data_IF_792262902826
#
_entry.id   IF_792262902826
#
_cell.length_a   1.000
_cell.length_b   1.000
_cell.length_c   1.000
_cell.angle_alpha   90.00
_cell.angle_beta   90.00
_cell.angle_gamma   90.00
#
_symmetry.space_group_name_H-M   'P 1'
#
loop_
_entity.id
_entity.type
_entity.pdbx_description
1 polymer ?
#
# COMPACT_ATOMS: atom_id res chain seq x y z
N UNK A 1 8.39 -34.67 -58.15
CA UNK A 1 9.25 -36.18 -58.77
C UNK A 1 10.76 -35.81 -58.10
N UNK A 2 11.82 -36.71 -57.23
CA UNK A 2 12.95 -36.20 -56.73
C UNK A 2 13.83 -36.78 -57.77
N UNK A 3 15.13 -36.59 -57.77
CA UNK A 3 15.90 -36.95 -59.26
C UNK A 3 16.98 -35.94 -59.14
N UNK A 4 18.23 -35.65 -58.28
CA UNK A 4 19.19 -36.36 -57.88
C UNK A 4 20.56 -36.53 -58.80
N UNK A 5 21.35 -36.60 -58.40
CA UNK A 5 23.25 -36.86 -59.68
C UNK A 5 23.58 -35.46 -59.80
N UNK A 6 24.64 -35.09 -59.26
CA UNK A 6 26.21 -35.31 -58.65
C UNK A 6 27.34 -35.40 -59.82
N UNK A 7 28.13 -34.98 -59.24
CA UNK A 7 29.96 -35.12 -60.33
C UNK A 7 30.57 -34.00 -59.85
N UNK A 8 31.41 -34.49 -58.93
CA UNK A 8 33.24 -34.08 -59.03
C UNK A 8 34.04 -32.66 -58.64
N UNK A 9 34.60 -33.51 -57.13
CA UNK A 9 36.01 -33.20 -57.69
C UNK A 9 36.95 -32.32 -58.73
N UNK A 10 37.78 -31.55 -57.89
CA UNK A 10 38.96 -31.73 -56.95
C UNK A 10 40.03 -30.71 -56.90
N UNK A 11 40.44 -29.97 -56.28
CA UNK A 11 41.88 -29.93 -55.24
C UNK A 11 42.77 -29.09 -55.17
N UNK A 12 43.47 -28.64 -54.49
CA UNK A 12 44.60 -27.91 -54.15
C UNK A 12 44.75 -26.68 -53.49
N UNK A 13 44.69 -27.26 -52.00
CA UNK A 13 45.41 -26.81 -51.25
C UNK A 13 46.41 -25.55 -51.06
N UNK A 14 46.83 -25.06 -49.78
CA UNK A 14 47.59 -24.12 -49.47
C UNK A 14 47.60 -24.57 -47.75
N UNK A 15 49.27 -24.29 -47.49
CA UNK A 15 49.48 -24.71 -45.68
C UNK A 15 48.92 -23.80 -45.07
N UNK A 16 48.63 -24.06 -43.80
CA UNK A 16 48.27 -22.96 -42.39
C UNK A 16 48.97 -24.35 -41.43
N UNK A 17 49.86 -23.91 -40.26
CA UNK A 17 50.16 -24.74 -39.14
C UNK A 17 49.24 -24.95 -37.76
N UNK A 18 49.76 -25.59 -36.75
CA UNK A 18 48.89 -25.89 -35.51
C UNK A 18 48.83 -24.93 -35.23
N UNK A 19 47.24 -24.34 -34.87
CA UNK A 19 46.89 -23.58 -34.28
C UNK A 19 46.43 -24.09 -32.94
N UNK A 20 46.88 -24.32 -31.91
CA UNK A 20 46.19 -25.57 -30.21
C UNK A 20 44.69 -24.22 -30.22
N UNK A 21 43.70 -25.40 -30.36
CA UNK A 21 42.30 -24.57 -29.82
C UNK A 21 42.92 -25.09 -28.31
N UNK A 22 42.81 -24.13 -27.45
CA UNK A 22 43.09 -24.09 -25.97
C UNK A 22 41.91 -24.03 -25.67
N UNK A 23 41.05 -25.42 -25.39
CA UNK A 23 39.64 -25.44 -24.37
C UNK A 23 39.99 -25.08 -22.92
N UNK A 24 39.47 -23.67 -22.93
CA UNK A 24 39.47 -23.17 -21.99
C UNK A 24 37.50 -23.97 -21.72
N UNK A 25 38.15 -24.34 -19.78
CA UNK A 25 37.29 -24.81 -19.28
C UNK A 25 36.01 -23.63 -18.77
N UNK A 26 34.84 -23.95 -19.07
CA UNK A 26 34.19 -22.59 -18.20
C UNK A 26 34.27 -22.67 -16.46
N UNK A 27 34.60 -21.68 -15.89
CA UNK A 27 34.76 -21.96 -14.68
C UNK A 27 33.73 -22.02 -13.84
N UNK A 28 33.84 -23.09 -13.12
CA UNK A 28 32.84 -23.36 -11.95
C UNK A 28 32.63 -23.06 -11.43
N UNK A 29 31.07 -22.31 -11.60
CA UNK A 29 30.07 -22.06 -10.72
C UNK A 29 30.26 -22.06 -8.80
N UNK A 30 30.67 -23.35 -8.89
CA UNK A 30 31.61 -23.36 -7.01
C UNK A 30 32.20 -22.18 -6.73
N UNK A 31 33.12 -21.76 -7.35
CA UNK A 31 33.99 -20.76 -7.23
C UNK A 31 33.41 -19.20 -7.31
N UNK A 32 32.46 -18.68 -8.04
CA UNK A 32 32.15 -17.54 -7.99
C UNK A 32 31.76 -17.31 -6.48
N UNK A 33 31.85 -18.38 -5.57
CA UNK A 33 31.06 -17.74 -4.14
C UNK A 33 32.26 -17.07 -3.20
N UNK A 34 33.74 -16.60 -3.58
CA UNK A 34 34.40 -16.33 -3.04
C UNK A 34 35.03 -14.79 -3.16
N UNK A 35 33.88 -14.13 -4.47
CA UNK A 35 34.30 -12.77 -4.84
C UNK A 35 33.47 -11.68 -4.31
N UNK A 36 33.23 -11.43 -3.08
CA UNK A 36 32.78 -9.82 -2.81
C UNK A 36 31.34 -9.35 -3.23
N UNK A 37 30.22 -10.19 -3.33
CA UNK A 37 29.20 -9.60 -3.24
C UNK A 37 28.84 -9.53 -1.64
N UNK A 38 29.30 -8.23 -1.17
CA UNK A 38 28.48 -8.18 0.16
C UNK A 38 26.84 -7.74 0.03
N UNK A 39 25.96 -8.93 0.78
CA UNK A 39 24.77 -9.30 0.82
C UNK A 39 24.79 -7.81 1.27
N UNK A 40 23.67 -6.58 0.69
CA UNK A 40 23.52 -5.85 1.38
C UNK A 40 22.45 -5.92 2.64
N UNK A 41 23.78 -5.83 3.62
CA UNK A 41 23.17 -6.35 4.92
C UNK A 41 21.81 -6.56 5.45
N UNK A 42 21.06 -7.29 5.89
CA UNK A 42 20.04 -7.09 6.57
C UNK A 42 20.23 -6.55 7.45
N UNK A 43 19.62 -5.12 8.10
CA UNK A 43 19.96 -4.22 8.61
C UNK A 43 19.79 -4.27 9.70
N UNK A 44 20.82 -4.68 11.25
CA UNK A 44 20.40 -4.56 12.36
C UNK A 44 19.22 -4.08 12.85
N UNK A 45 18.50 -4.58 13.57
CA UNK A 45 17.55 -4.14 14.57
C UNK A 45 18.06 -3.15 14.76
N UNK A 46 18.75 -2.49 15.69
CA UNK A 46 19.68 -1.48 15.79
C UNK A 46 19.84 -0.68 15.16
N UNK A 47 20.37 -0.72 14.07
CA UNK A 47 20.43 0.24 12.67
C UNK A 47 19.20 0.57 12.22
N UNK A 48 18.50 -0.45 12.58
CA UNK A 48 16.86 0.48 11.99
C UNK A 48 16.47 1.47 13.18
N UNK A 49 16.41 1.01 14.26
CA UNK A 49 15.93 1.71 15.20
C UNK A 49 17.00 3.37 15.28
N UNK A 50 18.21 3.15 14.82
CA UNK A 50 19.06 4.52 15.23
C UNK A 50 18.68 5.35 13.82
N UNK A 51 18.35 4.79 12.91
CA UNK A 51 17.68 5.87 11.47
C UNK A 51 16.24 5.94 11.64
N UNK A 52 15.44 5.50 12.31
CA UNK A 52 14.27 5.73 12.38
C UNK A 52 14.33 6.81 13.41
N UNK A 53 15.36 6.67 15.11
CA UNK A 53 15.41 8.12 15.67
C UNK A 53 16.46 9.65 15.10
N UNK A 54 17.08 9.23 14.16
CA UNK A 54 17.49 10.29 13.72
C UNK A 54 16.23 11.12 13.11
N UNK A 55 15.43 10.61 12.04
CA UNK A 55 14.25 10.97 11.30
C UNK A 55 13.51 11.51 12.59
N UNK A 56 13.17 11.25 13.71
CA UNK A 56 12.23 11.46 14.78
C UNK A 56 12.63 12.84 15.62
N UNK A 57 13.86 12.53 15.26
CA UNK A 57 14.45 13.77 15.71
C UNK A 57 14.13 14.99 15.11
N UNK A 58 14.31 14.85 14.17
CA UNK A 58 13.93 15.77 12.72
C UNK A 58 12.23 16.41 12.41
N UNK A 59 11.48 15.33 13.43
CA UNK A 59 10.19 15.47 13.24
C UNK A 59 9.64 14.99 12.29
N UNK A 60 9.96 13.94 11.38
CA UNK A 60 9.55 13.56 10.47
C UNK A 60 7.99 12.36 10.81
N UNK A 61 7.27 13.20 10.05
CA UNK A 61 5.28 12.62 10.86
C UNK A 61 6.05 10.79 10.44
N UNK A 62 5.99 10.36 9.54
CA UNK A 62 6.36 8.80 9.08
C UNK A 62 7.27 8.12 9.97
N UNK A 63 7.93 8.95 10.30
CA UNK A 63 9.17 8.20 11.24
C UNK A 63 8.95 7.30 12.83
N UNK A 64 8.36 9.14 13.08
CA UNK A 64 7.56 9.31 14.40
C UNK A 64 5.90 7.94 14.48
N UNK A 65 5.62 8.02 13.10
CA UNK A 65 4.59 6.97 12.91
C UNK A 65 5.12 5.45 13.54
N UNK A 66 6.35 5.21 12.29
CA UNK A 66 6.97 4.14 12.33
C UNK A 66 7.36 3.44 13.97
N UNK A 67 8.04 4.15 14.55
CA UNK A 67 8.37 4.31 15.76
C UNK A 67 7.11 3.93 16.53
N UNK A 68 5.98 4.03 16.20
CA UNK A 68 4.97 4.12 17.37
C UNK A 68 4.92 2.52 16.75
N UNK A 69 4.71 1.95 16.14
CA UNK A 69 4.44 0.68 15.25
C UNK A 69 5.14 -0.70 16.07
N UNK A 70 6.44 -0.16 16.10
CA UNK A 70 7.79 -0.65 16.89
C UNK A 70 7.00 -0.62 17.95
N UNK A 71 6.97 0.12 18.86
CA UNK A 71 6.75 -0.31 20.45
C UNK A 71 5.15 -0.74 20.63
N UNK A 72 4.36 -0.57 19.68
CA UNK A 72 3.02 -1.57 19.68
C UNK A 72 3.05 -2.80 19.24
N UNK A 73 3.87 -3.32 18.05
CA UNK A 73 4.36 -4.64 17.86
C UNK A 73 5.53 -5.41 18.90
N UNK A 74 6.13 -4.60 19.62
CA UNK A 74 7.47 -4.76 20.29
C UNK A 74 8.62 -5.66 19.05
N UNK A 75 8.85 -4.54 18.04
CA UNK A 75 9.68 -5.25 17.21
C UNK A 75 11.46 -4.87 17.19
N UNK A 76 12.30 -5.07 16.79
CA UNK A 76 13.71 -4.55 16.60
C UNK A 76 14.22 -4.57 17.92
N UNK A 77 13.74 -5.77 18.87
CA UNK A 77 14.34 -5.73 20.19
C UNK A 77 13.76 -4.71 21.21
N UNK A 78 12.70 -4.15 20.78
CA UNK A 78 12.03 -3.32 21.80
C UNK A 78 11.17 -4.00 22.24
N UNK A 79 11.03 -3.67 23.82
CA UNK A 79 9.53 -4.44 24.75
C UNK A 79 8.28 -3.72 23.60
N UNK A 80 6.96 -4.23 23.95
CA UNK A 80 6.17 -4.10 23.61
C UNK A 80 5.78 -3.35 24.47
N UNK A 81 5.42 -1.93 23.92
CA UNK A 81 5.06 -0.52 24.97
C UNK A 81 3.85 -0.06 24.34
N UNK A 82 2.52 -0.43 24.87
CA UNK A 82 1.19 0.20 23.80
C UNK A 82 1.35 1.60 24.53
N UNK A 83 1.32 2.11 25.47
CA UNK A 83 1.32 3.42 25.86
C UNK A 83 2.20 4.76 25.31
N UNK A 84 3.57 3.78 25.05
CA UNK A 84 4.51 4.89 24.46
C UNK A 84 4.26 4.50 22.88
N UNK A 85 3.44 3.70 22.65
CA UNK A 85 2.70 3.49 21.00
C UNK A 85 1.98 4.67 21.07
N UNK A 86 1.58 4.93 21.86
CA UNK A 86 -0.48 5.59 21.82
C UNK A 86 0.25 7.40 21.78
N UNK A 87 0.97 7.39 22.18
CA UNK A 87 1.73 8.93 22.41
C UNK A 87 2.33 9.20 20.88
N UNK A 88 3.14 8.46 20.41
CA UNK A 88 3.80 8.91 18.87
C UNK A 88 2.80 8.35 18.31
N UNK A 89 1.66 7.56 17.85
CA UNK A 89 0.51 8.15 16.82
C UNK A 89 -0.26 9.15 17.19
N UNK A 90 -0.50 9.83 18.88
CA UNK A 90 -1.23 10.84 18.83
C UNK A 90 -0.46 12.10 18.02
N UNK A 91 1.09 12.21 18.48
CA UNK A 91 1.90 13.27 18.01
C UNK A 91 1.90 13.31 16.45
N UNK A 92 1.95 12.00 15.69
CA UNK A 92 1.85 11.65 14.54
C UNK A 92 1.00 12.05 13.29
N UNK A 93 -0.34 11.95 13.97
CA UNK A 93 -2.21 12.03 13.85
C UNK A 93 -1.43 13.83 13.85
N UNK A 94 -1.20 14.16 14.79
CA UNK A 94 -1.41 16.01 14.84
C UNK A 94 -0.42 16.29 13.75
N UNK A 95 0.27 15.53 13.33
CA UNK A 95 1.53 15.82 12.28
C UNK A 95 0.94 15.54 10.42
N UNK A 96 -0.80 15.14 10.61
CA UNK A 96 -1.32 14.85 9.79
C UNK A 96 -0.92 13.24 9.09
N UNK A 97 -0.43 12.22 9.88
CA UNK A 97 -0.68 10.95 9.15
C UNK A 97 -2.08 10.13 9.74
N UNK A 98 -2.49 9.64 8.76
CA UNK A 98 -3.61 9.27 8.52
C UNK A 98 -3.70 7.87 8.90
N UNK A 99 -2.51 7.36 8.53
CA UNK A 99 -2.24 5.86 9.41
C UNK A 99 -2.17 5.88 10.86
N UNK A 100 -2.02 7.05 11.07
CA UNK A 100 -1.85 7.26 12.76
C UNK A 100 -2.89 7.37 13.02
N UNK A 101 -3.83 7.79 12.71
CA UNK A 101 -5.39 7.89 13.62
C UNK A 101 -5.78 6.65 13.28
N UNK A 102 -6.26 5.95 11.92
CA UNK A 102 -6.59 4.51 11.93
C UNK A 102 -5.88 3.89 13.11
N UNK A 103 -4.80 3.47 13.47
CA UNK A 103 -4.27 2.62 14.58
C UNK A 103 -4.63 2.87 15.93
N UNK A 104 -4.82 4.25 16.07
CA UNK A 104 -5.06 4.98 17.28
C UNK A 104 -6.59 4.53 17.32
N UNK A 105 -7.49 4.35 16.50
CA UNK A 105 -8.92 3.82 16.26
C UNK A 105 -9.02 2.37 16.33
N UNK A 106 -7.74 1.63 16.05
CA UNK A 106 -7.73 0.44 16.29
C UNK A 106 -7.75 0.02 17.63
N UNK A 107 -6.58 0.42 18.56
CA UNK A 107 -6.36 -0.03 19.66
C UNK A 107 -7.30 0.98 20.82
N UNK A 108 -8.18 1.68 20.63
CA UNK A 108 -9.06 1.96 21.50
C UNK A 108 -10.73 1.37 20.85
N UNK A 109 -10.70 0.69 19.63
CA UNK A 109 -11.78 -0.53 19.28
C UNK A 109 -11.24 -1.83 19.80
N UNK A 110 -10.19 -1.90 19.76
CA UNK A 110 -10.05 -3.49 20.74
C UNK A 110 -9.64 -3.45 22.31
N UNK A 111 -9.21 -2.39 22.65
CA UNK A 111 -9.10 -2.34 24.15
C UNK A 111 -7.73 -2.94 24.51
N UNK A 112 -7.08 -2.91 23.63
CA UNK A 112 -5.34 -3.56 23.44
C UNK A 112 -4.36 -2.72 23.69
N UNK A 113 -4.10 -3.02 25.00
CA UNK A 113 -3.38 -2.13 26.21
C UNK A 113 -3.66 -0.49 26.19
N UNK A 114 -4.67 -0.59 25.73
CA UNK A 114 -5.10 0.95 26.64
C UNK A 114 -6.81 0.68 26.82
N UNK A 115 -7.09 1.04 27.71
CA UNK A 115 -8.77 1.24 28.17
C UNK A 115 -9.84 1.14 26.56
N UNK A 116 -10.72 0.21 26.67
CA UNK A 116 -11.59 0.39 25.66
C UNK A 116 -12.41 1.38 25.57
N UNK A 117 -12.25 2.17 24.32
CA UNK A 117 -13.19 3.27 24.48
C UNK A 117 -13.85 3.26 22.78
N UNK A 118 -15.02 3.02 22.46
CA UNK A 118 -15.07 2.71 21.07
C UNK A 118 -16.03 4.50 20.75
N UNK A 119 -16.20 5.28 21.26
CA UNK A 119 -16.32 6.93 21.23
C UNK A 119 -14.83 7.72 20.69
N UNK A 120 -13.66 7.11 21.25
CA UNK A 120 -12.82 7.66 21.06
C UNK A 120 -12.09 6.61 19.75
N UNK A 121 -12.37 5.90 19.12
CA UNK A 121 -12.07 5.06 18.56
C UNK A 121 -12.85 5.18 17.09
N UNK A 122 -13.86 5.42 17.04
CA UNK A 122 -14.45 6.46 16.25
C UNK A 122 -14.16 7.94 15.47
N UNK A 123 -14.36 8.75 17.00
CA UNK A 123 -13.52 10.02 16.34
C UNK A 123 -12.34 10.01 15.42
N UNK A 124 -11.25 9.02 15.83
CA UNK A 124 -10.13 8.79 14.91
C UNK A 124 -10.26 8.06 13.77
N UNK A 125 -10.71 7.74 13.98
CA UNK A 125 -11.60 6.46 12.13
C UNK A 125 -12.25 7.43 11.34
N UNK A 126 -13.28 8.69 11.72
CA UNK A 126 -13.68 9.83 11.19
C UNK A 126 -12.91 10.58 10.51
N UNK A 127 -11.39 10.91 11.91
CA UNK A 127 -10.37 12.02 11.25
C UNK A 127 -9.80 11.26 10.10
N UNK A 128 -9.34 9.85 10.38
CA UNK A 128 -8.56 9.16 9.27
C UNK A 128 -9.72 8.96 7.90
N UNK A 129 -10.74 9.07 7.52
CA UNK A 129 -11.85 9.16 6.54
C UNK A 129 -11.67 10.15 6.09
N UNK A 130 -11.61 11.59 7.08
CA UNK A 130 -11.52 12.63 6.56
C UNK A 130 -9.83 12.95 5.93
N UNK A 131 -9.18 12.10 6.13
CA UNK A 131 -7.48 12.48 5.31
C UNK A 131 -7.70 11.38 4.06
N UNK A 132 -8.95 10.75 4.08
CA UNK A 132 -9.00 9.64 2.74
C UNK A 132 -8.95 8.44 3.02
N UNK A 133 -8.98 7.99 4.22
CA UNK A 133 -8.38 6.73 4.45
C UNK A 133 -9.39 5.66 4.64
N UNK A 134 -9.05 4.72 3.52
CA UNK A 134 -10.16 3.56 2.86
C UNK A 134 -10.65 2.95 3.87
N UNK A 135 -9.39 2.35 4.74
CA UNK A 135 -9.92 1.59 6.04
C UNK A 135 -10.12 2.00 6.69
N UNK A 136 -9.98 2.47 7.21
CA UNK A 136 -10.83 3.62 8.58
C UNK A 136 -12.26 3.51 8.26
N UNK A 137 -12.78 3.90 6.96
CA UNK A 137 -14.02 4.14 6.12
C UNK A 137 -15.13 2.65 6.40
N UNK A 138 -14.20 1.56 5.78
CA UNK A 138 -14.83 0.32 6.27
C UNK A 138 -15.00 -0.04 7.82
N UNK A 139 -14.04 0.40 8.60
CA UNK A 139 -14.14 0.18 10.14
C UNK A 139 -15.16 0.76 10.78
N UNK A 140 -15.29 1.99 10.42
CA UNK A 140 -16.71 2.93 10.98
C UNK A 140 -17.93 1.97 10.20
N UNK A 141 -18.14 1.75 8.91
CA UNK A 141 -19.29 0.94 8.39
C UNK A 141 -19.36 -0.23 9.51
N UNK A 142 -18.33 -1.10 9.64
CA UNK A 142 -18.67 -2.18 10.46
C UNK A 142 -18.80 -1.52 12.37
N UNK A 143 -18.76 -0.33 12.65
CA UNK A 143 -19.06 -0.34 14.12
C UNK A 143 -20.66 0.18 13.82
N UNK A 144 -20.90 0.99 12.73
CA UNK A 144 -22.40 1.35 12.40
C UNK A 144 -23.28 0.00 12.06
N UNK A 145 -22.99 -0.52 11.79
CA UNK A 145 -23.65 -2.29 11.25
C UNK A 145 -23.45 -3.03 12.56
N UNK A 146 -22.92 -3.09 13.32
CA UNK A 146 -22.98 -3.34 14.51
C UNK A 146 -24.14 -2.77 15.74
N UNK A 147 -23.99 -1.58 15.80
CA UNK A 147 -25.05 -0.47 16.55
C UNK A 147 -26.52 -0.72 16.06
N UNK A 148 -26.94 -1.58 14.35
CA UNK A 148 -28.08 -1.75 13.80
C UNK A 148 -28.23 -0.12 12.84
N UNK A 149 -27.20 0.44 12.95
CA UNK A 149 -27.53 1.27 11.26
C UNK A 149 -26.96 1.28 10.36
N UNK A 150 -27.91 0.12 9.90
CA UNK A 150 -27.58 -0.79 8.33
C UNK A 150 -27.49 0.50 7.18
N UNK A 151 -28.47 1.51 6.97
CA UNK A 151 -28.45 2.06 6.07
C UNK A 151 -26.98 3.08 6.11
N UNK A 152 -26.82 3.79 7.60
CA UNK A 152 -25.32 4.11 7.53
C UNK A 152 -24.04 3.63 6.92
N UNK A 153 -23.98 2.19 7.85
CA UNK A 153 -22.91 1.22 7.34
C UNK A 153 -23.08 0.78 6.19
N UNK A 154 -24.21 0.99 5.55
CA UNK A 154 -24.28 0.98 3.64
C UNK A 154 -23.68 1.74 2.98
N UNK A 155 -24.16 2.57 3.35
CA UNK A 155 -23.41 4.21 2.54
C UNK A 155 -21.67 4.15 3.27
N UNK A 156 -21.37 4.05 4.20
CA UNK A 156 -19.64 3.74 4.09
C UNK A 156 -19.46 2.74 3.48
N UNK A 157 -19.66 1.58 3.55
CA UNK A 157 -19.25 0.56 2.92
C UNK A 157 -19.16 1.09 1.05
N UNK A 158 -20.34 1.10 0.82
CA UNK A 158 -20.72 1.40 -0.69
C UNK A 158 -19.47 2.64 -1.39
N UNK A 159 -19.60 3.75 -0.30
CA UNK A 159 -18.20 4.22 -0.34
C UNK A 159 -16.77 4.15 -0.96
N UNK A 160 -16.71 3.16 0.64
CA UNK A 160 -15.03 2.25 0.24
C UNK A 160 -15.35 1.93 -0.63
N UNK A 161 -16.30 0.60 -1.10
CA UNK A 161 -15.74 0.18 -2.68
C UNK A 161 -15.88 0.79 -3.98
N UNK A 162 -16.16 1.75 -3.71
CA UNK A 162 -16.25 2.95 -4.84
C UNK A 162 -14.45 3.87 -4.60
N UNK A 163 -13.88 3.38 -3.72
CA UNK A 163 -12.91 4.18 -3.56
C UNK A 163 -11.55 2.13 -4.17
N UNK A 164 -12.22 1.37 -4.52
CA UNK A 164 -11.09 -0.04 -4.58
C UNK A 164 -11.34 -0.93 -3.55
N UNK A 165 -11.94 -0.46 -2.12
CA UNK A 165 -11.63 -1.52 -1.20
C UNK A 165 -12.46 -2.80 -1.30
N UNK A 166 -11.76 -3.77 -1.42
CA UNK A 166 -12.36 -5.24 -1.80
C UNK A 166 -13.62 -6.04 -0.52
N UNK A 167 -12.70 -5.50 0.51
CA UNK A 167 -13.53 -5.84 1.69
C UNK A 167 -14.91 -5.56 2.21
N UNK A 168 -14.91 -4.05 1.48
CA UNK A 168 -16.26 -3.36 1.77
C UNK A 168 -17.40 -3.56 -0.01
N UNK A 169 -16.80 -4.06 -0.76
CA UNK A 169 -17.79 -4.61 -1.98
C UNK A 169 -18.22 -6.26 -1.72
N UNK A 170 -17.35 -6.59 -1.16
CA UNK A 170 -17.92 -8.28 -0.33
C UNK A 170 -19.32 -8.01 0.61
N UNK A 171 -18.65 -6.62 1.63
CA UNK A 171 -19.56 -6.39 2.58
C UNK A 171 -21.02 -6.12 2.08
N UNK A 172 -20.96 -4.90 1.08
CA UNK A 172 -22.53 -5.05 0.35
C UNK A 172 -22.85 -6.01 -0.14
N UNK A 173 -22.18 -6.92 -0.71
CA UNK A 173 -22.74 -8.33 -1.27
C UNK A 173 -23.68 -9.10 -0.44
N UNK A 174 -23.25 -8.79 0.87
CA UNK A 174 -23.28 -9.34 1.95
C UNK A 174 -24.74 -8.69 2.33
N UNK A 175 -24.69 -8.08 2.74
CA UNK A 175 -25.78 -6.52 2.58
C UNK A 175 -27.48 -6.98 1.62
N UNK A 176 -27.13 -7.13 0.85
CA UNK A 176 -27.84 -7.69 -0.46
C UNK A 176 -28.20 -9.03 -0.37
N UNK A 177 -27.53 -9.44 -0.04
CA UNK A 177 -27.77 -11.48 -0.05
C UNK A 177 -28.88 -11.37 1.44
N UNK A 178 -28.34 -10.37 2.17
CA UNK A 178 -29.67 -10.37 3.47
C UNK A 178 -30.38 -9.66 3.35
N UNK A 179 -30.89 -8.81 2.17
CA UNK A 179 -31.88 -7.92 1.76
C UNK A 179 -32.01 -6.51 2.66
N UNK A 180 -30.82 -6.39 2.87
CA UNK A 180 -30.36 -4.93 3.65
C UNK A 180 -30.02 -3.91 2.90
N UNK A 181 -29.72 -4.13 1.32
CA UNK A 181 -29.22 -3.70 0.24
C UNK A 181 -29.97 -3.89 -0.84
N UNK A 182 -29.89 -2.57 -1.66
CA UNK A 182 -31.00 -3.02 -3.39
C UNK A 182 -30.04 -3.65 -4.50
N UNK A 183 -30.74 -4.38 -5.66
CA UNK A 183 -29.73 -4.34 -6.32
C UNK A 183 -28.87 -3.65 -7.31
N UNK A 184 -29.33 -2.28 -7.13
CA UNK A 184 -28.79 -1.61 -7.69
C UNK A 184 -27.65 -0.92 -6.94
N UNK A 185 -27.84 -0.85 -5.37
CA UNK A 185 -26.24 -0.49 -5.10
C UNK A 185 -25.40 -1.40 -5.04
N UNK A 186 -25.90 -2.40 -5.27
CA UNK A 186 -24.44 -3.75 -5.39
C UNK A 186 -24.00 -3.28 -6.42
N UNK A 187 -25.16 -3.37 -7.56
CA UNK A 187 -24.39 -3.53 -8.55
C UNK A 187 -23.65 -1.84 -9.31
N UNK A 188 -24.25 -0.70 -8.56
CA UNK A 188 -23.62 0.52 -8.23
C UNK A 188 -21.88 0.30 -7.67
N UNK A 189 -21.92 -0.24 -6.84
CA UNK A 189 -20.61 -0.78 -6.05
C UNK A 189 -19.62 -1.18 -6.57
N UNK A 190 -20.40 -2.37 -7.16
CA UNK A 190 -19.43 -3.19 -8.03
C UNK A 190 -18.64 -2.05 -9.27
N UNK A 191 -19.97 -1.27 -9.70
CA UNK A 191 -19.15 -0.73 -11.37
C UNK A 191 -17.89 0.30 -10.74
N UNK A 192 -18.36 1.21 -9.25
CA UNK A 192 -17.17 1.90 -8.49
C UNK A 192 -15.91 1.17 -8.34
N UNK A 193 -15.65 0.05 -7.81
CA UNK A 193 -14.75 -0.66 -7.78
C UNK A 193 -14.31 -1.46 -8.82
N UNK A 194 -14.95 -1.54 -10.21
CA UNK A 194 -14.32 -1.69 -11.36
C UNK A 194 -13.52 -0.38 -11.85
N UNK A 195 -14.44 0.69 -11.99
CA UNK A 195 -13.59 1.83 -12.09
C UNK A 195 -12.07 2.37 -11.54
N UNK A 196 -12.55 2.10 -10.07
CA UNK A 196 -11.58 2.36 -9.51
C UNK A 196 -9.81 1.40 -9.78
N UNK A 197 -10.20 0.18 -10.55
CA UNK A 197 -9.36 -1.12 -10.54
C UNK A 197 -8.97 -0.38 -11.77
N UNK A 198 -9.51 -0.11 -13.12
CA UNK A 198 -9.15 0.50 -14.42
C UNK A 198 -8.18 1.55 -14.35
N UNK A 199 -8.84 2.85 -12.78
CA UNK A 199 -7.78 4.02 -13.19
C UNK A 199 -6.73 3.48 -12.26
N UNK A 200 -6.52 2.56 -11.82
CA UNK A 200 -5.09 1.85 -11.17
C UNK A 200 -4.40 1.56 -12.30
N UNK A 201 -5.17 0.69 -13.46
CA UNK A 201 -4.37 -0.11 -14.36
C UNK A 201 -4.18 0.96 -15.79
N UNK A 202 -4.52 2.24 -15.97
CA UNK A 202 -4.32 2.94 -17.02
C UNK A 202 -3.52 2.96 -17.74
N UNK A 203 -3.33 2.66 -18.83
CA UNK A 203 -1.97 2.94 -19.59
C UNK A 203 -1.26 4.25 -19.35
N UNK A 204 -1.58 5.56 -18.72
CA UNK A 204 -1.32 6.53 -19.04
C UNK A 204 -0.52 6.54 -17.46
N UNK A 205 -0.53 5.96 -16.91
CA UNK A 205 0.07 5.54 -15.37
C UNK A 205 1.29 4.39 -15.83
N UNK A 206 1.36 3.68 -17.00
CA UNK A 206 2.48 3.13 -16.98
C UNK A 206 3.25 3.66 -18.35
N UNK A 207 2.94 4.59 -18.73
CA UNK A 207 3.33 5.59 -19.45
C UNK A 207 4.23 6.42 -18.85
N UNK A 208 3.52 6.91 -17.63
CA UNK A 208 4.17 7.80 -16.52
C UNK A 208 5.71 7.17 -15.84
N UNK A 209 5.03 5.61 -15.85
CA UNK A 209 6.40 4.74 -15.45
C UNK A 209 7.70 4.71 -16.28
N UNK A 210 6.73 4.34 -17.54
CA UNK A 210 8.07 4.51 -18.51
C UNK A 210 8.72 5.85 -18.74
N UNK A 211 8.10 6.73 -18.83
CA UNK A 211 8.64 8.28 -18.52
C UNK A 211 9.89 8.43 -17.27
N UNK A 212 9.80 7.30 -16.21
CA UNK A 212 10.52 7.89 -15.23
C UNK A 212 10.23 8.26 -13.69
N UNK A 213 8.87 8.91 -14.06
CA UNK A 213 7.85 9.17 -12.91
C UNK A 213 7.59 8.64 -11.82
N UNK A 214 8.55 8.57 -10.51
CA UNK A 214 8.53 7.50 -9.54
C UNK A 214 6.99 7.47 -9.68
N UNK A 215 6.20 6.80 -8.81
CA UNK A 215 5.15 7.00 -7.90
C UNK A 215 4.90 8.13 -6.81
N UNK A 216 4.13 9.03 -7.39
CA UNK A 216 3.28 10.12 -6.37
C UNK A 216 3.14 9.27 -5.40
N UNK A 217 3.18 9.19 -3.94
CA UNK A 217 2.19 7.99 -3.28
C UNK A 217 1.66 8.04 -2.41
N UNK A 218 0.78 9.07 -3.26
CA UNK A 218 -0.44 9.75 -2.85
C UNK A 218 -0.89 10.68 -4.61
N UNK A 219 -1.94 10.21 -4.62
CA UNK A 219 -2.90 11.61 -5.25
C UNK A 219 -2.99 12.42 -4.60
N UNK A 220 -2.43 13.61 -4.34
CA UNK A 220 -2.68 15.01 -3.38
C UNK A 220 -3.60 15.50 -3.64
N UNK A 221 -5.11 15.03 -3.36
CA UNK A 221 -6.21 15.83 -2.89
C UNK A 221 -5.56 16.19 -1.38
N UNK A 222 -4.81 17.60 -1.76
CA UNK A 222 -4.25 18.24 -0.07
C UNK A 222 -5.18 18.55 1.02
N UNK A 223 -5.93 17.25 1.72
CA UNK A 223 -6.36 17.38 2.60
C UNK A 223 -5.59 17.80 3.65
N UNK A 224 -5.52 18.72 4.15
CA UNK A 224 -4.30 19.09 4.89
C UNK A 224 -5.17 18.73 6.25
N UNK A 225 -4.76 18.19 7.59
CA UNK A 225 -5.56 17.93 8.28
C UNK A 225 -5.76 18.82 9.76
N UNK A 226 -5.87 19.54 9.29
CA UNK A 226 -5.88 21.05 10.30
C UNK A 226 -7.10 21.18 10.08
N UNK A 227 -8.16 21.25 11.24
CA UNK A 227 -9.33 21.17 12.27
C UNK A 227 -10.40 21.26 11.16
N UNK A 228 -11.44 20.66 10.87
CA UNK A 228 -12.81 20.87 10.07
C UNK A 228 -14.02 20.55 11.42
N UNK A 229 -14.33 21.29 11.78
CA UNK A 229 -15.47 20.65 12.70
C UNK A 229 -16.60 19.73 12.11
N UNK A 230 -16.64 18.92 13.22
CA UNK A 230 -17.71 17.55 13.33
C UNK A 230 -19.06 18.08 13.05
N UNK A 231 -19.96 17.54 11.82
CA UNK A 231 -21.43 17.76 10.76
C UNK A 231 -21.99 18.49 9.67
N UNK A 232 -21.10 18.92 8.75
CA UNK A 232 -21.25 19.27 7.85
C UNK A 232 -20.79 17.97 6.72
N UNK A 233 -21.02 17.30 5.82
CA UNK A 233 -21.28 16.21 5.28
C UNK A 233 -21.28 16.53 3.57
N UNK A 234 -21.10 17.88 3.36
CA UNK A 234 -21.15 18.18 1.88
C UNK A 234 -20.18 17.79 0.86
N UNK A 235 -19.95 16.17 0.39
CA UNK A 235 -19.42 15.86 -0.34
C UNK A 235 -19.58 16.65 -1.90
N UNK A 236 -19.09 17.82 -2.00
CA UNK A 236 -18.51 18.68 -3.34
C UNK A 236 -17.46 17.47 -3.82
N UNK A 237 -17.70 16.78 -4.72
CA UNK A 237 -16.39 16.16 -6.04
C UNK A 237 -16.28 17.54 -6.06
N UNK A 238 -14.90 18.00 -5.43
CA UNK A 238 -14.08 19.26 -6.50
C UNK A 238 -13.38 18.63 -7.67
N UNK A 239 -14.11 19.07 -8.71
CA UNK A 239 -13.47 18.37 -9.92
C UNK A 239 -11.69 18.80 -10.05
N UNK A 240 -11.09 18.36 -9.60
CA UNK A 240 -9.68 18.55 -10.23
C UNK A 240 -9.52 19.38 -11.44
N UNK A 241 -9.32 20.63 -11.46
CA UNK A 241 -8.74 21.65 -12.54
C UNK A 241 -7.45 20.69 -13.12
N UNK A 242 -7.62 20.85 -13.97
CA UNK A 242 -6.18 20.01 -14.97
C UNK A 242 -5.37 21.24 -14.94
N UNK A 243 -4.02 21.32 -14.71
CA UNK A 243 -3.33 22.12 -15.30
C UNK A 243 -3.15 22.23 -16.57
N UNK A 244 -3.71 23.87 -16.88
CA UNK A 244 -3.80 24.09 -18.24
C UNK A 244 -2.67 23.88 -18.97
N UNK A 245 -1.73 23.89 -19.60
CA UNK A 245 -0.42 23.95 -20.53
C UNK A 245 -1.01 23.53 -21.26
#
# INVERSE_FOLDING_TARGET
MRGVRDSGESAGSDEEGPHEVGGGRLPDLSVAFAAGYERVGAQTDSQILDMVGKRVDVGDPMAIYNLGTKYDFGRYGLEKDVTKAVELYERAAELGVKEAHYNLGVLYANGAGVEKDMAKAMRHYEAAVMCGHVPARFNLGNIEGKAGNHVIALQHMMISAKLGHEYSLNTVKRMFMAGLATKDEYAASLRGYQNAIKDMSSSDRDEAKALGFRKPNTCNLSWTCKSVPPGRWDLELVDCISPAG
#
